data_IF_629885964693
#
_entry.id   IF_629885964693
#
_cell.length_a   1.000
_cell.length_b   1.000
_cell.length_c   1.000
_cell.angle_alpha   90.00
_cell.angle_beta   90.00
_cell.angle_gamma   90.00
#
_symmetry.space_group_name_H-M   'P 1'
#
loop_
_entity.id
_entity.type
_entity.pdbx_description
1 polymer ?
#
# COMPACT_ATOMS: atom_id res chain seq x y z
N UNK A 1 28.22 18.65 2.49
CA UNK A 1 26.76 18.91 2.88
C UNK A 1 27.06 17.37 3.52
N UNK A 2 28.45 16.42 3.30
CA UNK A 2 28.81 15.48 3.90
C UNK A 2 29.35 15.13 5.13
N UNK A 3 30.28 16.09 5.25
CA UNK A 3 30.74 16.69 6.17
C UNK A 3 29.97 16.68 7.68
N UNK A 4 29.20 17.57 7.37
CA UNK A 4 28.07 18.47 8.17
C UNK A 4 27.19 17.03 9.17
N UNK A 5 26.90 15.96 8.18
CA UNK A 5 26.49 14.86 8.44
C UNK A 5 26.97 14.03 9.27
N UNK A 6 28.22 13.87 9.10
CA UNK A 6 29.34 12.74 9.93
C UNK A 6 29.46 13.94 11.32
N UNK A 7 29.40 15.00 11.53
CA UNK A 7 29.42 15.38 12.43
C UNK A 7 28.28 15.84 13.60
N UNK A 8 27.10 15.87 12.97
CA UNK A 8 25.99 15.80 13.71
C UNK A 8 25.44 13.93 14.16
N UNK A 9 26.07 13.25 13.10
CA UNK A 9 25.91 11.92 13.65
C UNK A 9 26.93 11.62 15.14
N UNK A 10 28.54 12.22 15.03
CA UNK A 10 29.26 12.11 16.35
C UNK A 10 28.56 13.23 17.23
N UNK A 11 28.09 14.04 17.07
CA UNK A 11 27.80 15.04 18.06
C UNK A 11 26.69 14.57 18.91
N UNK A 12 25.65 13.83 18.13
CA UNK A 12 23.86 13.33 18.70
C UNK A 12 24.74 12.00 19.60
N UNK A 13 25.84 11.13 18.39
CA UNK A 13 26.20 9.70 19.66
C UNK A 13 26.42 10.25 21.05
N UNK A 14 27.35 11.11 20.91
CA UNK A 14 28.02 11.93 22.46
C UNK A 14 27.19 12.98 23.22
N UNK A 15 26.02 13.16 23.04
CA UNK A 15 24.94 13.67 23.59
C UNK A 15 25.18 14.87 23.79
N UNK A 16 26.26 15.66 22.83
CA UNK A 16 26.69 16.86 22.68
C UNK A 16 25.22 17.76 22.51
N UNK A 17 24.28 17.01 21.64
CA UNK A 17 22.90 17.65 20.67
C UNK A 17 21.66 16.84 21.37
N UNK A 18 20.52 17.52 21.84
CA UNK A 18 19.75 17.09 22.10
C UNK A 18 19.02 16.61 20.83
N UNK A 19 18.40 15.33 20.95
CA UNK A 19 17.88 14.57 19.47
C UNK A 19 15.98 14.30 19.79
N UNK A 20 15.32 15.66 20.06
CA UNK A 20 14.37 15.94 20.51
C UNK A 20 13.31 14.84 19.42
N UNK A 21 13.81 14.74 18.46
CA UNK A 21 12.50 14.18 16.60
C UNK A 21 12.93 13.11 15.80
N UNK A 22 14.21 12.96 16.12
CA UNK A 22 14.77 11.65 15.22
C UNK A 22 15.02 10.42 15.86
N UNK A 23 15.18 8.84 15.42
CA UNK A 23 15.61 8.40 15.93
C UNK A 23 17.06 7.98 15.76
N UNK A 24 17.93 7.32 16.73
CA UNK A 24 19.46 7.42 16.29
C UNK A 24 19.95 7.09 15.06
N UNK A 25 20.38 7.55 14.66
CA UNK A 25 21.16 7.52 13.10
C UNK A 25 22.35 6.15 13.49
N UNK A 26 22.35 5.45 12.30
CA UNK A 26 23.35 4.47 12.13
C UNK A 26 24.07 4.39 11.36
N UNK A 27 25.06 3.40 11.23
CA UNK A 27 25.94 3.35 10.33
C UNK A 27 25.95 3.89 8.89
N UNK A 28 24.63 2.70 9.07
CA UNK A 28 24.24 3.26 7.12
C UNK A 28 23.70 4.53 6.82
N UNK A 29 23.09 5.24 8.14
CA UNK A 29 23.04 6.96 7.55
C UNK A 29 24.55 7.62 7.33
N UNK A 30 25.80 7.16 7.50
CA UNK A 30 26.88 7.45 7.20
C UNK A 30 27.14 7.63 5.60
N UNK A 31 27.14 8.84 4.40
CA UNK A 31 27.16 8.43 2.84
C UNK A 31 28.37 7.63 2.22
N UNK A 32 29.41 7.19 3.22
CA UNK A 32 30.42 6.43 2.99
C UNK A 32 30.45 5.05 3.05
N UNK A 33 29.81 4.76 4.39
CA UNK A 33 29.35 4.00 5.05
C UNK A 33 28.88 2.88 4.70
N UNK A 34 27.61 3.61 4.02
CA UNK A 34 26.12 3.28 3.28
C UNK A 34 26.03 2.52 2.54
N UNK A 35 27.83 2.22 1.68
CA UNK A 35 28.07 1.17 0.64
C UNK A 35 28.13 0.05 1.08
N UNK A 36 28.73 -0.38 2.33
CA UNK A 36 28.94 -1.00 3.43
C UNK A 36 28.60 -2.02 3.80
N UNK A 37 27.29 -1.31 4.36
CA UNK A 37 26.65 -1.57 5.30
C UNK A 37 25.38 -2.22 4.98
N UNK A 38 24.73 -3.35 5.91
CA UNK A 38 23.44 -3.90 5.69
C UNK A 38 22.40 -2.58 5.94
N UNK A 39 21.92 -2.26 5.21
CA UNK A 39 20.43 -1.26 5.40
C UNK A 39 20.03 -2.12 6.44
N UNK A 40 19.44 -1.27 7.19
CA UNK A 40 18.22 -1.57 8.25
C UNK A 40 16.72 -1.79 7.78
N UNK A 41 15.89 -1.97 8.02
CA UNK A 41 14.60 -2.58 7.57
C UNK A 41 13.86 -1.16 7.62
N UNK A 42 13.27 -0.80 6.02
CA UNK A 42 12.44 0.16 6.11
C UNK A 42 11.12 -0.33 5.98
N UNK A 43 10.36 1.00 5.32
CA UNK A 43 8.87 0.80 4.22
C UNK A 43 8.91 1.03 2.96
N UNK A 44 10.39 0.87 2.34
CA UNK A 44 10.79 0.85 1.42
C UNK A 44 11.24 -0.59 0.80
N UNK A 45 11.70 -1.49 2.09
CA UNK A 45 11.67 -3.30 1.58
C UNK A 45 11.37 -3.52 0.60
N UNK A 46 11.64 -4.51 -0.23
CA UNK A 46 11.49 -4.98 -1.66
C UNK A 46 9.92 -5.54 -1.27
N UNK A 47 9.48 -6.73 -0.14
CA UNK A 47 8.53 -6.84 -0.06
C UNK A 47 7.36 -5.85 -0.03
N UNK A 48 7.54 -4.92 0.95
CA UNK A 48 6.70 -3.72 0.90
C UNK A 48 6.03 -3.39 -0.29
N UNK A 49 6.81 -2.54 -1.15
CA UNK A 49 6.61 -1.92 -2.29
C UNK A 49 5.78 -3.10 -2.89
N UNK A 50 6.35 -4.38 -3.29
CA UNK A 50 5.66 -5.42 -4.40
C UNK A 50 4.55 -5.76 -3.61
N UNK A 51 4.17 -5.60 -2.56
CA UNK A 51 2.72 -6.06 -1.49
C UNK A 51 2.32 -4.41 -2.21
N UNK A 52 2.29 -3.24 -1.98
CA UNK A 52 1.72 -1.92 -2.85
C UNK A 52 1.01 -2.43 -4.20
N UNK A 53 2.16 -2.74 -5.08
CA UNK A 53 1.62 -2.44 -6.26
C UNK A 53 0.48 -3.55 -6.37
N UNK A 54 0.77 -4.79 -6.05
CA UNK A 54 -0.32 -6.08 -5.52
C UNK A 54 -1.77 -5.66 -5.25
N UNK A 55 -1.86 -4.91 -4.07
CA UNK A 55 -2.81 -4.27 -3.95
C UNK A 55 -3.27 -3.46 -4.24
N UNK A 56 -2.85 -2.25 -4.93
CA UNK A 56 -3.33 -1.67 -6.30
C UNK A 56 -4.10 -2.28 -7.69
N UNK A 57 -2.93 -3.18 -7.80
CA UNK A 57 -3.96 -4.17 -8.97
C UNK A 57 -4.99 -4.45 -8.03
N UNK A 58 -5.36 -5.23 -7.21
CA UNK A 58 -6.47 -6.10 -7.03
C UNK A 58 -7.66 -5.11 -5.97
N UNK A 59 -7.21 -3.97 -5.62
CA UNK A 59 -8.17 -2.91 -5.19
C UNK A 59 -8.84 -2.03 -6.32
N UNK A 60 -8.05 -2.17 -7.82
CA UNK A 60 -8.98 -1.30 -8.71
C UNK A 60 -9.37 -2.23 -9.52
N UNK A 61 -9.40 -3.71 -9.38
CA UNK A 61 -10.61 -4.85 -10.25
C UNK A 61 -11.35 -5.26 -9.28
N UNK A 62 -11.42 -4.94 -8.04
CA UNK A 62 -12.67 -5.00 -6.93
C UNK A 62 -13.37 -3.62 -7.40
N UNK A 63 -12.77 -2.46 -7.85
CA UNK A 63 -13.75 -1.28 -7.74
C UNK A 63 -14.62 -2.07 -9.71
N UNK A 64 -13.64 -2.46 -10.11
CA UNK A 64 -14.47 -2.50 -11.49
C UNK A 64 -15.36 -3.52 -11.38
N UNK A 65 -15.40 -4.30 -10.44
CA UNK A 65 -16.40 -5.40 -10.35
C UNK A 65 -17.69 -4.71 -9.72
N UNK A 66 -17.44 -4.35 -8.78
CA UNK A 66 -18.50 -3.71 -7.64
C UNK A 66 -19.31 -2.66 -9.28
N UNK A 67 -18.68 -1.89 -9.98
CA UNK A 67 -19.19 -1.10 -10.79
C UNK A 67 -20.08 -2.17 -11.53
N UNK A 68 -19.83 -2.89 -12.36
CA UNK A 68 -20.17 -4.06 -13.31
C UNK A 68 -21.52 -4.74 -12.58
N UNK A 69 -21.17 -4.92 -11.25
CA UNK A 69 -22.23 -6.08 -10.41
C UNK A 69 -23.85 -4.89 -10.51
N UNK A 70 -23.22 -3.07 -10.08
CA UNK A 70 -24.33 -2.36 -10.08
C UNK A 70 -24.90 -1.70 -11.50
N UNK A 71 -24.12 -1.86 -12.48
CA UNK A 71 -24.76 -1.37 -13.27
C UNK A 71 -25.53 -2.49 -14.37
N UNK A 72 -24.97 -3.86 -14.25
CA UNK A 72 -25.64 -4.88 -15.55
C UNK A 72 -26.19 -5.93 -14.73
N UNK A 73 -26.25 -5.84 -12.97
CA UNK A 73 -26.88 -6.76 -12.29
C UNK A 73 -26.13 -8.16 -12.15
N UNK A 74 -25.17 -8.67 -12.52
CA UNK A 74 -24.76 -10.07 -12.59
C UNK A 74 -24.15 -10.30 -11.84
N UNK A 75 -24.84 -11.05 -10.64
CA UNK A 75 -24.35 -11.97 -9.46
C UNK A 75 -23.59 -12.61 -9.75
N UNK A 76 -23.51 -13.09 -11.17
CA UNK A 76 -22.92 -14.47 -10.99
C UNK A 76 -21.17 -13.80 -11.14
N UNK A 77 -21.00 -12.82 -11.30
CA UNK A 77 -19.69 -12.04 -10.85
C UNK A 77 -19.14 -12.23 -9.58
N UNK A 78 -20.18 -11.50 -8.74
CA UNK A 78 -19.74 -11.49 -7.39
C UNK A 78 -19.66 -12.99 -6.97
N UNK A 79 -20.35 -14.06 -7.19
CA UNK A 79 -20.28 -15.01 -6.56
C UNK A 79 -19.11 -15.73 -7.05
N UNK A 80 -18.06 -15.55 -7.99
CA UNK A 80 -16.51 -15.48 -8.39
C UNK A 80 -15.82 -15.51 -7.28
N UNK A 81 -16.01 -14.27 -6.88
CA UNK A 81 -14.86 -13.72 -5.83
C UNK A 81 -14.96 -14.46 -4.82
N UNK A 82 -13.10 -14.22 -4.48
CA UNK A 82 -12.59 -15.07 -3.30
C UNK A 82 -12.63 -13.43 -2.23
N UNK A 83 -14.20 -13.06 -1.37
CA UNK A 83 -14.25 -12.22 -0.31
C UNK A 83 -13.09 -12.13 0.25
N UNK A 84 -13.03 -13.59 1.11
CA UNK A 84 -12.29 -13.90 1.91
C UNK A 84 -10.85 -13.80 1.87
N UNK A 85 -9.84 -14.11 0.58
CA UNK A 85 -8.78 -13.58 0.26
C UNK A 85 -8.36 -12.33 0.24
N UNK A 86 -9.70 -11.79 -0.38
CA UNK A 86 -9.84 -9.96 -0.85
C UNK A 86 -9.58 -9.65 0.27
N UNK A 87 -10.73 -9.83 1.59
CA UNK A 87 -10.64 -8.81 2.96
C UNK A 87 -9.08 -10.00 3.39
N UNK A 88 -8.47 -10.68 3.54
CA UNK A 88 -7.35 -10.99 3.88
C UNK A 88 -6.05 -10.12 3.16
N UNK A 89 -5.95 -9.83 2.22
CA UNK A 89 -5.01 -8.50 1.15
C UNK A 89 -5.72 -7.28 1.81
N UNK A 90 -6.59 -7.09 1.82
CA UNK A 90 -7.24 -6.05 2.53
C UNK A 90 -6.89 -5.44 3.94
N UNK A 91 -7.05 -6.78 4.84
CA UNK A 91 -6.05 -6.30 6.57
C UNK A 91 -4.84 -6.14 6.53
N UNK A 92 -4.20 -6.93 5.52
CA UNK A 92 -2.85 -6.67 4.96
C UNK A 92 -2.49 -5.04 4.95
N UNK A 93 -3.12 -4.50 4.36
CA UNK A 93 -2.92 -2.74 3.81
C UNK A 93 -3.06 -1.80 5.23
N UNK A 94 -4.19 -2.24 5.83
CA UNK A 94 -4.94 -1.95 6.64
C UNK A 94 -3.33 -1.91 7.66
N UNK A 95 -3.30 -3.10 7.92
CA UNK A 95 -2.35 -3.28 9.71
C UNK A 95 -0.62 -2.58 9.25
N UNK A 96 -0.18 -2.41 7.64
CA UNK A 96 0.55 -1.48 6.77
C UNK A 96 0.59 -0.48 7.07
N UNK A 97 -0.52 0.15 7.19
CA UNK A 97 -0.89 1.88 7.11
C UNK A 97 -0.97 2.32 8.44
N UNK A 98 -1.33 1.38 9.67
CA UNK A 98 -1.83 1.14 10.71
C UNK A 98 -0.04 1.63 11.53
N UNK A 99 1.06 0.51 11.04
CA UNK A 99 2.28 0.49 10.87
C UNK A 99 3.13 1.51 10.94
N UNK A 100 2.58 2.27 9.77
CA UNK A 100 2.91 3.66 8.77
C UNK A 100 2.78 5.04 9.93
N UNK A 101 1.64 4.83 10.83
CA UNK A 101 1.21 5.89 11.21
C UNK A 101 1.62 5.33 12.49
N UNK A 102 2.00 4.90 13.24
CA UNK A 102 2.18 4.27 14.16
C UNK A 102 3.72 5.08 14.20
N UNK A 103 5.07 4.88 13.26
CA UNK A 103 6.01 5.01 13.46
C UNK A 103 5.59 6.65 12.93
N UNK A 104 5.14 7.47 12.35
CA UNK A 104 5.08 8.56 12.40
C UNK A 104 4.98 9.27 14.03
N UNK A 105 4.36 8.57 14.72
CA UNK A 105 4.02 9.36 15.76
C UNK A 105 4.91 8.62 17.37
N UNK A 106 5.41 7.45 16.71
CA UNK A 106 7.04 7.21 17.78
C UNK A 106 8.22 8.36 17.57
N UNK A 107 8.05 8.88 16.39
CA UNK A 107 9.18 9.91 15.58
C UNK A 107 8.43 11.16 16.43
N UNK A 108 7.46 11.77 16.76
CA UNK A 108 6.97 12.67 17.10
C UNK A 108 6.85 12.54 18.42
N UNK A 109 6.91 11.59 19.34
CA UNK A 109 7.19 11.02 20.94
C UNK A 109 8.16 11.55 21.87
N UNK A 110 7.81 13.21 22.06
CA UNK A 110 9.24 13.76 22.94
C UNK A 110 9.70 13.03 24.11
N UNK A 111 8.67 11.49 24.92
CA UNK A 111 9.15 11.02 26.35
C UNK A 111 10.15 9.83 25.65
N UNK A 112 9.85 9.69 24.46
CA UNK A 112 11.14 8.18 24.49
C UNK A 112 12.66 8.98 23.76
N UNK A 113 13.61 8.10 24.42
CA UNK A 113 15.04 8.86 23.77
C UNK A 113 15.17 8.32 22.13
N UNK A 114 16.24 8.70 21.81
CA UNK A 114 17.03 8.48 20.74
C UNK A 114 16.80 6.72 20.00
N UNK A 115 16.87 6.12 21.13
CA UNK A 115 17.48 4.75 20.94
C UNK A 115 16.10 3.99 21.41
N UNK A 116 15.49 4.58 21.76
CA UNK A 116 14.01 3.87 22.28
C UNK A 116 13.32 3.85 20.76
N UNK A 117 13.11 5.02 20.28
CA UNK A 117 12.65 5.22 19.20
C UNK A 117 13.45 4.29 17.57
N UNK A 118 14.84 4.03 17.79
CA UNK A 118 15.24 3.67 16.92
C UNK A 118 14.58 2.00 17.34
N UNK A 119 14.40 1.31 18.50
CA UNK A 119 14.51 0.17 18.83
C UNK A 119 12.48 -0.27 18.42
N UNK A 120 11.88 0.61 18.64
CA UNK A 120 10.84 0.30 18.36
C UNK A 120 10.28 0.60 16.96
N UNK A 121 11.20 1.52 16.08
CA UNK A 121 10.87 1.84 15.07
C UNK A 121 11.35 -0.14 13.87
N UNK A 122 13.09 -0.33 14.26
CA UNK A 122 12.93 -1.12 13.56
C UNK A 122 12.27 -2.63 13.85
N UNK A 123 11.71 -2.71 14.87
CA UNK A 123 10.35 -3.93 15.54
C UNK A 123 9.39 -3.49 14.17
N UNK A 124 9.02 -2.36 14.58
CA UNK A 124 7.68 -1.91 13.22
C UNK A 124 8.20 -2.40 12.11
N UNK A 125 9.79 -2.28 11.65
CA UNK A 125 9.61 -2.54 9.67
C UNK A 125 9.51 -4.23 10.08
N UNK A 126 10.39 -4.86 10.86
CA UNK A 126 10.37 -6.24 10.97
C UNK A 126 8.76 -6.15 10.39
N UNK A 127 7.38 -6.14 11.60
CA UNK A 127 6.55 -6.51 11.73
C UNK A 127 5.69 -6.10 9.95
N UNK A 128 6.16 -5.19 9.65
CA UNK A 128 5.65 -4.58 8.08
C UNK A 128 6.19 -5.40 7.08
N UNK A 129 7.58 -5.82 7.30
CA UNK A 129 8.08 -6.82 5.95
C UNK A 129 7.27 -8.29 6.40
N UNK A 130 6.96 -8.49 7.59
CA UNK A 130 6.16 -10.17 7.66
C UNK A 130 4.74 -9.91 7.30
N UNK A 131 4.05 -8.88 7.52
CA UNK A 131 2.64 -8.61 7.00
C UNK A 131 2.91 -8.51 5.01
N UNK A 132 3.82 -7.68 5.03
CA UNK A 132 3.75 -7.28 3.19
C UNK A 132 4.20 -8.91 2.49
N UNK A 133 5.24 -9.79 3.11
CA UNK A 133 5.43 -11.24 2.72
C UNK A 133 3.65 -11.81 2.34
N UNK A 134 3.03 -11.96 3.54
CA UNK A 134 2.12 -12.49 4.19
C UNK A 134 0.72 -12.02 3.03
N UNK A 135 0.93 -10.71 2.65
CA UNK A 135 0.09 -10.46 2.08
C UNK A 135 0.58 -10.21 0.56
N UNK A 136 1.40 -10.57 0.06
CA UNK A 136 2.42 -10.90 -1.68
C UNK A 136 1.78 -12.37 -1.43
N UNK A 137 1.79 -13.44 -0.44
CA UNK A 137 1.50 -14.40 -1.16
C UNK A 137 -0.27 -15.11 -0.96
N UNK A 138 -0.79 -14.34 -0.38
CA UNK A 138 -1.58 -14.17 -0.57
C UNK A 138 -2.52 -13.22 -1.69
N UNK A 139 -2.05 -12.67 -2.53
CA UNK A 139 -2.24 -12.35 -3.59
C UNK A 139 -1.78 -13.16 -4.85
N UNK A 140 -0.59 -14.15 -4.47
CA UNK A 140 -0.25 -15.01 -5.72
C UNK A 140 -1.95 -16.23 -6.37
N UNK A 141 -2.24 -16.23 -4.69
CA UNK A 141 -3.75 -17.07 -4.90
C UNK A 141 -4.89 -16.37 -4.98
N UNK A 142 -4.61 -15.31 -5.13
CA UNK A 142 -5.84 -14.68 -5.60
C UNK A 142 -5.93 -14.11 -7.60
N UNK A 143 -4.27 -14.40 -8.02
CA UNK A 143 -3.73 -13.70 -9.10
C UNK A 143 -4.64 -14.43 -10.59
N UNK A 144 -4.47 -15.68 -10.32
CA UNK A 144 -5.48 -16.50 -11.41
C UNK A 144 -6.84 -16.13 -11.34
N UNK A 145 -7.36 -16.04 -10.46
CA UNK A 145 -8.95 -15.96 -10.13
C UNK A 145 -9.53 -14.42 -10.94
N UNK A 146 -8.23 -13.44 -10.43
CA UNK A 146 -8.38 -11.83 -11.12
C UNK A 146 -8.61 -12.10 -12.63
N UNK A 147 -7.25 -12.87 -13.08
CA UNK A 147 -7.36 -13.18 -14.73
C UNK A 147 -8.23 -13.63 -15.03
N UNK A 148 -9.03 -14.59 -14.71
CA UNK A 148 -10.06 -15.40 -15.00
C UNK A 148 -11.35 -14.15 -15.13
N UNK A 149 -11.74 -13.61 -13.90
CA UNK A 149 -12.94 -13.01 -14.21
C UNK A 149 -12.44 -11.38 -14.78
N UNK A 150 -10.97 -10.97 -14.73
CA UNK A 150 -11.11 -9.95 -16.09
C UNK A 150 -10.98 -10.14 -17.71
N UNK A 151 -11.20 -11.53 -17.78
CA UNK A 151 -11.65 -11.94 -19.03
C UNK A 151 -13.17 -12.12 -19.46
N UNK A 152 -13.85 -12.68 -18.19
CA UNK A 152 -15.26 -13.00 -18.01
C UNK A 152 -15.89 -10.97 -18.17
N UNK A 153 -15.11 -10.30 -17.30
CA UNK A 153 -15.59 -9.04 -17.38
C UNK A 153 -15.69 -8.07 -19.00
N UNK A 154 -14.51 -8.66 -19.51
CA UNK A 154 -14.60 -7.70 -21.19
C UNK A 154 -15.48 -8.51 -22.27
N UNK A 155 -15.83 -9.56 -21.59
CA UNK A 155 -17.05 -10.10 -22.44
C UNK A 155 -18.99 -9.87 -22.36
N UNK A 156 -18.76 -9.34 -21.05
CA UNK A 156 -20.15 -8.96 -20.94
C UNK A 156 -19.87 -7.22 -21.23
N UNK A 157 -19.36 -6.72 -20.79
CA UNK A 157 -19.08 -5.28 -21.41
C UNK A 157 -19.32 -5.47 -23.11
N UNK A 158 -18.37 -6.02 -23.94
CA UNK A 158 -18.38 -6.53 -25.10
C UNK A 158 -19.95 -7.21 -25.78
N UNK A 159 -20.68 -7.33 -24.87
CA UNK A 159 -21.86 -7.97 -24.81
C UNK A 159 -23.34 -7.16 -24.44
N UNK A 160 -23.14 -6.31 -23.75
CA UNK A 160 -23.66 -4.60 -23.16
C UNK A 160 -24.32 -4.42 -24.21
N UNK A 161 -25.53 -4.18 -24.95
CA UNK A 161 -25.90 -3.37 -25.51
C UNK A 161 -25.77 -1.87 -25.83
N UNK A 162 -24.56 -1.27 -26.46
CA UNK A 162 -24.72 -0.17 -26.87
C UNK A 162 -26.02 0.92 -26.56
N UNK A 163 -26.15 1.69 -25.70
CA UNK A 163 -27.25 1.95 -25.35
C UNK A 163 -26.66 3.69 -26.50
N UNK A 164 -27.31 3.82 -27.23
CA UNK A 164 -26.87 4.37 -28.36
C UNK A 164 -28.30 5.68 -27.59
N UNK A 165 -27.18 6.55 -27.33
CA UNK A 165 -27.60 7.81 -26.99
C UNK A 165 -28.83 7.93 -27.80
N UNK A 166 -29.96 8.04 -27.55
CA UNK A 166 -31.68 8.41 -28.11
C UNK A 166 -31.24 9.93 -28.58
N UNK A 167 -30.80 10.38 -29.43
CA UNK A 167 -30.83 12.04 -30.15
C UNK A 167 -31.54 12.45 -29.67
N UNK A 168 -31.48 13.66 -28.92
CA UNK A 168 -32.95 14.63 -27.86
C UNK A 168 -33.37 15.31 -28.59
N UNK A 169 -33.03 15.35 -29.85
CA UNK A 169 -33.61 16.03 -31.34
C UNK A 169 -35.48 15.35 -31.33
N UNK A 170 -35.76 14.21 -30.97
CA UNK A 170 -37.28 13.67 -31.46
C UNK A 170 -38.04 14.37 -30.21
N UNK A 171 -38.56 15.23 -29.82
CA UNK A 171 -39.78 15.46 -28.43
C UNK A 171 -40.23 17.05 -29.01
N UNK A 172 -40.42 17.78 -30.55
CA UNK A 172 -40.98 18.83 -30.08
C UNK A 172 -42.51 17.82 -30.88
N UNK A 173 -43.52 17.99 -29.47
CA UNK A 173 -44.98 17.57 -29.75
C UNK A 173 -45.32 19.07 -29.82
N UNK A 174 -46.10 19.07 -31.06
CA UNK A 174 -46.76 20.03 -31.63
C UNK A 174 -48.06 19.37 -31.14
N UNK A 175 -49.01 20.33 -30.06
CA UNK A 175 -50.01 20.41 -29.59
C UNK A 175 -51.05 20.91 -30.25
N UNK A 176 -52.12 20.61 -30.83
CA UNK A 176 -52.94 21.42 -31.43
C UNK A 176 -53.53 23.02 -31.25
#
# INVERSE_FOLDING_TARGET
>A
MYALNALDYVLRKTGALPDPVKPTPTLADIPFVRAFVVRHPSMNAEPIAQFREHWQEASSYMKTINRLEKEFKYEDIANLMPYHLFNALQGSYEALSTIQRTIQQVNKTPSMTADEKRQTIDTLYYQAITIAKYGNETYEKIKPMIKELKERAEKVEKKAPRMELVDPSFGEIVIP
#
